data_IF_204587794671
#
_entry.id   IF_204587794671
#
_cell.length_a   1.000
_cell.length_b   1.000
_cell.length_c   1.000
_cell.angle_alpha   90.00
_cell.angle_beta   90.00
_cell.angle_gamma   90.00
#
_symmetry.space_group_name_H-M   'P 1'
#
loop_
_entity.id
_entity.type
_entity.pdbx_description
1 polymer ?
#
# COMPACT_ATOMS: atom_id res chain seq x y z
N UNK A 1 50.04 8.01 4.22
CA UNK A 1 49.00 7.72 5.00
C UNK A 1 47.85 8.41 5.06
N UNK A 2 46.69 7.82 4.13
CA UNK A 2 44.82 7.90 3.54
C UNK A 2 44.53 7.07 4.96
N UNK A 3 43.83 7.85 5.73
CA UNK A 3 43.23 6.78 6.66
C UNK A 3 41.81 6.57 6.08
N UNK A 4 41.54 5.40 5.33
CA UNK A 4 39.90 4.98 4.74
C UNK A 4 38.73 5.57 5.80
N UNK A 5 38.06 6.72 5.93
CA UNK A 5 36.93 6.65 6.79
C UNK A 5 35.98 5.68 6.09
N UNK A 6 35.65 4.51 6.75
CA UNK A 6 35.07 3.76 6.77
C UNK A 6 33.46 4.84 6.53
N UNK A 7 32.31 4.08 5.97
CA UNK A 7 31.07 4.59 5.81
C UNK A 7 30.38 4.91 6.52
N UNK A 8 30.60 4.06 7.70
CA UNK A 8 30.23 3.57 9.15
C UNK A 8 30.29 5.44 10.08
N UNK A 9 32.04 6.04 9.57
CA UNK A 9 32.12 7.17 10.11
C UNK A 9 30.93 8.47 9.91
N UNK A 10 30.25 8.32 8.01
CA UNK A 10 29.55 9.49 7.95
C UNK A 10 28.59 9.36 8.27
N UNK A 11 27.45 8.13 8.57
CA UNK A 11 26.37 8.12 9.30
C UNK A 11 26.51 8.91 11.10
N UNK A 12 27.50 8.41 11.32
CA UNK A 12 27.29 8.84 12.96
C UNK A 12 27.93 10.51 13.30
N UNK A 13 28.19 11.03 12.03
CA UNK A 13 28.31 12.66 12.04
C UNK A 13 27.61 13.14 11.86
N UNK A 14 26.22 12.63 11.03
CA UNK A 14 24.99 13.27 11.19
C UNK A 14 24.27 14.20 12.29
N UNK A 15 24.77 14.81 13.36
CA UNK A 15 23.73 15.37 14.36
C UNK A 15 22.67 16.01 13.62
N UNK A 16 21.61 15.49 13.66
CA UNK A 16 19.89 15.96 13.12
C UNK A 16 19.46 16.83 14.20
N UNK A 17 20.00 17.98 13.57
CA UNK A 17 19.70 19.08 14.80
C UNK A 17 18.06 19.25 14.68
N UNK A 18 17.61 19.29 15.81
CA UNK A 18 15.87 19.20 15.94
C UNK A 18 16.01 21.05 15.58
N UNK A 19 14.88 21.41 14.46
CA UNK A 19 14.30 22.71 14.62
C UNK A 19 13.48 23.85 15.36
N UNK A 20 13.92 24.66 15.09
CA UNK A 20 12.83 25.67 16.14
C UNK A 20 11.55 25.86 15.56
N UNK A 21 10.71 25.14 16.65
CA UNK A 21 8.96 25.38 16.08
C UNK A 21 8.75 26.59 15.78
N UNK A 22 9.05 27.45 16.24
CA UNK A 22 8.61 29.39 16.00
C UNK A 22 9.89 29.77 14.84
N UNK A 23 10.68 29.26 14.18
CA UNK A 23 11.56 29.96 12.85
C UNK A 23 10.04 30.02 12.29
N UNK A 24 10.36 31.34 11.15
CA UNK A 24 9.11 32.04 10.68
C UNK A 24 8.75 31.01 8.99
N UNK A 25 9.98 30.08 8.69
CA UNK A 25 9.87 29.61 7.55
C UNK A 25 8.97 28.40 8.11
N UNK A 26 8.65 27.82 9.33
CA UNK A 26 8.10 27.02 9.29
C UNK A 26 6.50 26.84 9.55
N UNK A 27 6.84 28.16 10.80
CA UNK A 27 5.58 28.38 11.41
C UNK A 27 3.73 28.58 10.85
N UNK A 28 3.85 28.89 9.50
CA UNK A 28 3.00 28.94 8.56
C UNK A 28 2.34 27.88 8.44
N UNK A 29 3.19 26.85 7.74
CA UNK A 29 2.93 25.56 7.36
C UNK A 29 2.67 24.33 8.83
N UNK A 30 3.34 24.27 9.71
CA UNK A 30 3.17 23.78 11.21
C UNK A 30 1.81 24.26 12.06
N UNK A 31 1.57 25.69 11.57
CA UNK A 31 0.11 25.70 12.19
C UNK A 31 -0.95 25.29 11.36
N UNK A 32 -1.04 25.73 10.00
CA UNK A 32 -2.00 24.71 9.18
C UNK A 32 -2.23 23.53 8.98
N UNK A 33 -0.92 22.26 9.14
CA UNK A 33 -0.77 21.53 9.46
C UNK A 33 -1.61 20.37 10.63
N UNK A 34 -1.06 21.69 11.79
CA UNK A 34 -1.37 20.97 13.21
C UNK A 34 -3.22 21.16 12.91
N UNK A 35 -3.58 22.85 12.52
CA UNK A 35 -5.30 23.07 12.49
C UNK A 35 -5.50 21.76 12.28
N UNK A 36 -5.84 21.67 10.97
CA UNK A 36 -5.85 20.89 9.29
C UNK A 36 -6.20 19.45 9.96
N UNK A 37 -4.87 19.04 10.56
CA UNK A 37 -5.02 17.34 10.77
C UNK A 37 -5.93 17.81 12.29
N UNK A 38 -6.23 18.10 12.97
CA UNK A 38 -6.82 18.22 14.42
C UNK A 38 -8.46 18.65 14.08
N UNK A 39 -9.29 19.20 13.25
CA UNK A 39 -10.44 19.23 12.26
C UNK A 39 -10.62 17.80 11.83
N UNK A 40 -9.68 17.10 10.72
CA UNK A 40 -10.15 16.37 10.01
C UNK A 40 -10.45 15.05 10.76
N UNK A 41 -9.55 14.80 12.01
CA UNK A 41 -9.65 13.52 12.77
C UNK A 41 -10.75 13.67 13.65
N UNK A 42 -11.57 14.71 14.17
CA UNK A 42 -12.51 15.26 14.78
C UNK A 42 -13.93 14.59 14.27
N UNK A 43 -13.52 15.18 12.86
CA UNK A 43 -14.68 14.92 11.84
C UNK A 43 -14.40 13.43 11.67
N UNK A 44 -13.61 12.74 11.13
CA UNK A 44 -13.96 11.38 10.77
C UNK A 44 -13.93 10.47 11.55
N UNK A 45 -14.04 10.81 13.14
CA UNK A 45 -14.55 10.08 14.35
C UNK A 45 -15.82 10.06 14.53
N UNK A 46 -16.48 10.92 13.90
CA UNK A 46 -17.81 11.15 14.44
C UNK A 46 -18.95 11.11 13.05
N UNK A 47 -17.61 10.79 11.62
CA UNK A 47 -18.81 11.10 10.34
C UNK A 47 -19.71 9.43 10.05
N UNK A 48 -20.66 9.45 9.86
CA UNK A 48 -21.74 8.40 9.73
C UNK A 48 -20.62 7.54 8.05
N UNK A 49 -19.98 8.10 7.36
CA UNK A 49 -19.33 7.78 6.42
C UNK A 49 -17.55 7.77 6.48
N UNK A 50 -17.33 7.45 7.83
CA UNK A 50 -15.91 7.54 7.97
C UNK A 50 -15.33 5.94 7.66
N UNK A 51 -15.88 4.53 8.21
CA UNK A 51 -15.79 3.43 7.89
C UNK A 51 -14.99 3.45 6.24
N UNK A 52 -16.17 4.20 5.13
CA UNK A 52 -15.85 4.44 3.86
C UNK A 52 -14.98 5.09 3.61
N UNK A 53 -14.69 6.46 4.61
CA UNK A 53 -13.28 7.34 3.97
C UNK A 53 -12.52 6.28 4.46
N UNK A 54 -11.99 5.74 5.76
CA UNK A 54 -10.67 5.42 5.66
C UNK A 54 -10.47 4.09 5.17
N UNK A 55 -11.33 3.11 4.76
CA UNK A 55 -11.22 2.05 3.00
C UNK A 55 -10.63 2.62 2.15
N UNK A 56 -11.40 4.12 2.01
CA UNK A 56 -10.65 4.73 0.20
C UNK A 56 -9.73 5.10 0.61
N UNK A 57 -9.33 5.54 1.80
CA UNK A 57 -7.84 6.54 1.99
C UNK A 57 -6.96 5.37 2.30
N UNK A 58 -6.21 4.05 2.56
CA UNK A 58 -5.87 2.91 2.42
C UNK A 58 -5.64 2.89 0.77
N UNK A 59 -6.41 3.02 0.15
CA UNK A 59 -6.23 2.51 -1.57
C UNK A 59 -5.41 3.65 -2.27
N UNK A 60 -5.98 4.74 -2.05
CA UNK A 60 -5.50 6.35 -2.08
C UNK A 60 -4.04 6.54 -1.70
N UNK A 61 -3.78 6.27 -0.96
CA UNK A 61 -2.17 6.47 -0.31
C UNK A 61 -1.51 5.60 -1.43
N UNK A 62 -2.15 3.98 -0.99
CA UNK A 62 -1.01 3.27 -1.23
C UNK A 62 -0.58 3.72 -2.91
N UNK A 63 -1.90 4.28 -3.84
CA UNK A 63 -1.17 4.43 -5.39
C UNK A 63 -0.84 5.68 -5.10
N UNK A 64 -0.72 6.48 -4.33
CA UNK A 64 -0.01 7.83 -4.17
C UNK A 64 1.39 7.68 -3.96
N UNK A 65 1.39 6.50 -2.79
CA UNK A 65 3.07 5.93 -2.64
C UNK A 65 4.18 5.47 -3.62
N UNK A 66 3.44 5.21 -4.83
CA UNK A 66 3.85 4.54 -5.48
C UNK A 66 4.28 5.90 -6.87
N UNK A 67 3.39 6.49 -7.20
CA UNK A 67 3.39 7.86 -7.93
C UNK A 67 4.48 9.23 -7.10
N UNK A 68 4.69 8.71 -5.78
CA UNK A 68 5.57 9.33 -4.73
C UNK A 68 7.39 8.92 -5.70
N UNK A 69 7.44 7.82 -5.57
CA UNK A 69 8.48 7.06 -5.81
C UNK A 69 8.68 7.18 -7.48
N UNK A 70 7.93 7.81 -8.22
CA UNK A 70 7.68 7.65 -9.90
C UNK A 70 7.32 6.34 -10.15
N UNK A 71 6.78 5.74 -10.08
CA UNK A 71 5.93 4.85 -10.53
C UNK A 71 4.65 5.05 -10.48
N UNK A 72 3.83 4.46 -11.57
CA UNK A 72 2.39 4.70 -12.05
C UNK A 72 1.68 3.41 -11.69
N UNK A 73 0.89 3.33 -10.55
CA UNK A 73 -0.65 2.44 -10.49
C UNK A 73 -1.89 3.26 -10.39
N UNK A 74 -2.40 2.35 -11.05
CA UNK A 74 -3.92 2.63 -10.72
C UNK A 74 -5.12 2.27 -9.95
N UNK A 75 -5.25 3.56 -9.13
CA UNK A 75 -6.00 2.84 -8.23
C UNK A 75 -7.47 1.62 -8.31
N UNK A 76 -8.23 1.62 -9.72
CA UNK A 76 -8.93 0.52 -10.12
C UNK A 76 -7.94 -0.95 -10.22
N UNK A 77 -6.70 -0.91 -10.69
CA UNK A 77 -6.35 -2.03 -10.64
C UNK A 77 -5.99 -2.73 -9.33
N UNK A 78 -5.65 -1.71 -8.57
CA UNK A 78 -4.89 -2.20 -7.02
C UNK A 78 -6.34 -2.68 -6.23
N UNK A 79 -7.46 -1.88 -7.18
CA UNK A 79 -8.95 -2.69 -5.90
C UNK A 79 -9.22 -4.03 -6.71
N UNK A 80 -9.26 -4.05 -7.69
CA UNK A 80 -9.40 -5.56 -8.73
C UNK A 80 -8.50 -6.29 -8.13
N UNK A 81 -7.15 -6.09 -7.77
CA UNK A 81 -6.02 -7.34 -7.27
C UNK A 81 -5.90 -7.47 -5.73
N UNK A 82 -6.70 -6.43 -4.90
CA UNK A 82 -7.17 -6.90 -3.80
C UNK A 82 -8.36 -7.60 -3.63
N UNK A 83 -8.74 -7.63 -4.90
CA UNK A 83 -10.32 -8.72 -4.75
C UNK A 83 -10.31 -9.85 -5.33
N UNK A 84 -8.87 -10.26 -5.48
CA UNK A 84 -8.71 -11.51 -6.72
C UNK A 84 -9.48 -11.39 -7.70
N UNK A 85 -9.13 -9.91 -8.45
CA UNK A 85 -10.12 -10.27 -9.42
C UNK A 85 -9.36 -9.47 -11.29
N UNK A 86 -7.71 -9.82 -10.91
CA UNK A 86 -7.08 -9.52 -12.01
C UNK A 86 -7.54 -9.82 -13.12
N UNK A 87 -7.35 -9.19 -13.97
CA UNK A 87 -7.72 -9.77 -15.80
C UNK A 87 -6.27 -10.69 -16.23
N UNK A 88 -4.65 -10.23 -15.25
CA UNK A 88 -3.59 -10.20 -16.20
C UNK A 88 -3.11 -10.54 -14.48
N UNK A 89 -1.58 -11.04 -14.97
CA UNK A 89 -0.54 -11.26 -13.87
C UNK A 89 -0.40 -9.79 -13.23
N UNK A 90 -0.30 -9.35 -12.02
CA UNK A 90 -0.02 -8.19 -11.80
C UNK A 90 1.39 -7.82 -12.04
N UNK A 91 1.39 -6.51 -12.23
CA UNK A 91 2.88 -5.93 -12.56
C UNK A 91 3.38 -6.15 -11.06
N UNK A 92 4.90 -5.62 -11.24
CA UNK A 92 6.16 -5.46 -10.15
C UNK A 92 5.07 -4.30 -8.96
N UNK A 93 4.61 -3.05 -9.93
CA UNK A 93 4.28 -1.72 -9.16
C UNK A 93 3.11 -2.07 -8.41
N UNK A 94 1.95 -3.08 -9.04
CA UNK A 94 0.86 -3.27 -8.68
C UNK A 94 1.34 -4.31 -7.47
N UNK A 95 2.17 -5.44 -7.22
CA UNK A 95 2.57 -6.15 -6.34
C UNK A 95 2.84 -5.34 -4.95
N UNK A 96 3.61 -4.14 -5.16
CA UNK A 96 4.37 -3.37 -4.27
C UNK A 96 3.22 -2.55 -3.38
N UNK A 97 2.37 -2.07 -4.66
CA UNK A 97 1.31 -0.62 -4.10
C UNK A 97 0.23 -2.11 -3.23
N UNK A 98 -0.19 -3.26 -3.57
CA UNK A 98 -0.62 -3.74 -2.34
C UNK A 98 -0.16 -4.41 -1.19
N UNK A 99 1.51 -4.78 -1.40
CA UNK A 99 1.99 -4.28 0.23
C UNK A 99 1.74 -3.02 1.25
N UNK A 100 2.05 -2.10 0.45
CA UNK A 100 1.85 -0.79 0.63
C UNK A 100 0.48 -1.18 1.56
N UNK A 101 -0.96 -1.49 0.54
CA UNK A 101 -2.03 -1.15 1.09
C UNK A 101 -2.49 -2.00 2.34
N UNK A 102 -1.80 -3.64 2.41
CA UNK A 102 -1.32 -4.53 3.97
C UNK A 102 -1.00 -3.88 5.05
N UNK A 103 0.23 -2.98 4.39
CA UNK A 103 0.81 -2.69 5.48
C UNK A 103 -0.13 -1.44 6.17
N UNK A 104 -0.54 -0.97 5.70
CA UNK A 104 -1.72 0.23 5.59
C UNK A 104 -2.31 -0.32 7.00
N UNK A 105 -3.15 -1.36 6.23
CA UNK A 105 -4.44 -2.07 7.02
C UNK A 105 -3.99 -2.74 8.33
N UNK A 106 -2.81 -3.44 8.30
CA UNK A 106 -2.19 -3.51 9.74
C UNK A 106 -1.75 -2.35 10.40
N UNK A 107 -1.15 -1.67 10.08
CA UNK A 107 -0.97 -0.16 10.92
C UNK A 107 -2.69 0.12 11.92
N UNK A 108 -3.65 0.26 10.80
CA UNK A 108 -4.97 0.63 11.33
C UNK A 108 -5.86 0.04 12.34
N UNK A 109 -4.84 -1.53 12.26
CA UNK A 109 -5.45 -2.60 13.51
C UNK A 109 -4.66 -2.47 14.62
N UNK A 110 -3.13 -2.08 14.56
CA UNK A 110 -2.58 -2.42 15.66
C UNK A 110 -2.96 -0.90 16.63
N UNK A 111 -2.58 -1.21 17.91
CA UNK A 111 -1.99 -0.61 18.46
C UNK A 111 -1.36 1.04 18.29
N UNK A 112 -1.13 2.25 18.92
CA UNK A 112 -1.03 3.55 18.59
C UNK A 112 0.72 3.45 18.68
N UNK A 113 1.51 3.80 17.72
CA UNK A 113 3.21 3.16 18.08
C UNK A 113 3.51 1.96 17.89
N UNK A 114 2.92 0.84 17.38
CA UNK A 114 3.28 -0.70 17.29
C UNK A 114 4.44 -0.19 15.71
N UNK A 115 4.01 0.43 15.25
CA UNK A 115 4.18 0.50 14.13
C UNK A 115 6.34 0.86 14.24
N UNK A 116 6.26 2.11 15.55
CA UNK A 116 7.53 2.85 15.43
C UNK A 116 8.53 1.68 16.25
N UNK A 117 7.92 0.89 16.82
CA UNK A 117 8.98 -0.04 17.58
C UNK A 117 9.81 -1.01 16.63
N UNK A 118 10.81 -1.70 17.04
CA UNK A 118 11.57 -2.56 16.16
C UNK A 118 10.88 -4.30 16.02
N UNK A 119 9.89 -4.64 16.82
CA UNK A 119 9.09 -5.50 16.26
C UNK A 119 8.19 -5.32 15.02
N UNK A 120 7.04 -4.15 15.23
CA UNK A 120 6.78 -3.32 14.53
C UNK A 120 6.99 -3.29 12.98
N UNK A 121 8.19 -2.49 13.29
CA UNK A 121 9.44 -2.35 12.03
C UNK A 121 9.84 -3.75 11.28
N UNK A 122 9.84 -4.26 11.78
CA UNK A 122 10.54 -6.24 11.09
C UNK A 122 9.08 -7.29 10.83
N UNK A 123 8.35 -6.81 11.48
CA UNK A 123 6.76 -7.13 11.08
C UNK A 123 6.46 -6.41 9.50
N UNK A 124 6.63 -4.87 9.56
CA UNK A 124 6.25 -4.57 8.20
C UNK A 124 7.12 -4.85 7.03
N UNK A 125 8.52 -4.91 7.60
CA UNK A 125 9.52 -5.66 6.34
C UNK A 125 9.42 -6.69 5.84
N UNK A 126 8.94 -7.66 7.16
CA UNK A 126 9.06 -9.24 6.44
C UNK A 126 7.67 -9.56 5.63
N UNK A 127 7.00 -8.86 5.39
CA UNK A 127 5.52 -8.76 4.58
C UNK A 127 5.49 -9.16 3.32
N UNK A 128 6.87 -8.33 3.17
CA UNK A 128 6.83 -8.71 1.21
C UNK A 128 7.99 -9.96 1.09
N UNK A 129 8.32 -10.73 1.84
CA UNK A 129 9.12 -12.08 1.91
C UNK A 129 7.73 -12.88 1.63
N UNK A 130 7.27 -13.04 3.12
CA UNK A 130 6.07 -13.97 3.15
C UNK A 130 4.78 -13.83 2.54
N UNK A 131 4.48 -13.15 1.79
CA UNK A 131 3.44 -13.29 1.21
C UNK A 131 3.84 -13.37 -0.70
N UNK A 132 5.04 -13.73 -1.27
CA UNK A 132 5.41 -14.42 -2.12
C UNK A 132 6.02 -15.51 -1.97
N UNK A 133 5.89 -16.00 -0.75
CA UNK A 133 6.15 -17.34 -0.18
C UNK A 133 4.96 -17.83 -0.31
N UNK A 134 3.70 -17.58 0.38
CA UNK A 134 2.58 -17.97 0.76
C UNK A 134 1.32 -17.84 -0.48
N UNK A 135 1.68 -17.50 -1.65
CA UNK A 135 1.00 -17.37 -2.79
C UNK A 135 1.60 -18.41 -3.60
N UNK A 136 2.86 -18.73 -3.55
CA UNK A 136 2.99 -19.65 -3.96
C UNK A 136 3.04 -21.39 -3.67
N UNK A 137 2.73 -21.07 -2.29
CA UNK A 137 2.23 -22.19 -1.31
C UNK A 137 0.65 -22.17 -0.74
N UNK A 138 -0.06 -21.55 -1.79
CA UNK A 138 -1.62 -21.97 -1.25
C UNK A 138 -1.90 -23.50 -1.37
N UNK A 139 -2.20 -24.13 -0.65
CA UNK A 139 -2.94 -25.33 -1.50
C UNK A 139 -3.71 -25.71 -2.02
N UNK A 140 -3.97 -26.34 -3.36
CA UNK A 140 -5.37 -26.00 -4.09
C UNK A 140 -6.17 -27.24 -2.83
N UNK A 141 -7.07 -26.99 -2.41
CA UNK A 141 -8.07 -27.89 -1.98
C UNK A 141 -8.59 -28.77 -3.05
N UNK A 142 -7.65 -29.68 -2.38
CA UNK A 142 -8.53 -30.92 -3.33
C UNK A 142 -10.04 -31.38 -3.38
N UNK A 143 -10.83 -31.12 -4.32
CA UNK A 143 -11.75 -31.92 -4.03
C UNK A 143 -12.04 -33.23 -3.59
N UNK A 144 -12.67 -33.58 -2.03
CA UNK A 144 -12.99 -34.67 -2.22
C UNK A 144 -14.17 -35.65 -2.70
N UNK A 145 -14.31 -36.61 -3.14
CA UNK A 145 -15.26 -37.83 -3.60
C UNK A 145 -16.48 -37.34 -2.74
N UNK A 146 -17.34 -36.25 -3.14
CA UNK A 146 -19.15 -37.20 -3.28
C UNK A 146 -19.92 -36.12 -3.74
N UNK A 147 -20.57 -35.69 -4.93
CA UNK A 147 -21.44 -35.11 -5.39
C UNK A 147 -21.42 -34.96 -6.58
N UNK A 148 -21.76 -36.03 -7.33
CA UNK A 148 -22.57 -35.70 -8.70
C UNK A 148 -23.69 -35.58 -8.49
N UNK A 149 -23.53 -34.38 -9.68
CA UNK A 149 -24.71 -33.85 -10.48
C UNK A 149 -24.58 -32.63 -11.70
N UNK A 150 -24.51 -33.09 -12.37
CA UNK A 150 -25.02 -32.47 -13.67
C UNK A 150 -25.36 -30.78 -13.86
N UNK A 151 -24.04 -30.36 -14.43
CA UNK A 151 -23.82 -29.89 -15.84
C UNK A 151 -22.11 -29.28 -16.68
N UNK A 152 -22.37 -30.09 -17.11
CA UNK A 152 -21.41 -30.74 -18.24
C UNK A 152 -21.85 -29.91 -19.92
N UNK A 153 -21.98 -28.60 -20.14
CA UNK A 153 -21.69 -28.73 -21.66
C UNK A 153 -21.48 -27.51 -21.89
N UNK A 154 -20.53 -26.54 -22.28
CA UNK A 154 -19.91 -25.50 -23.11
C UNK A 154 -18.46 -24.87 -22.59
N UNK A 155 -17.91 -25.60 -22.26
CA UNK A 155 -16.37 -25.30 -22.19
C UNK A 155 -15.41 -26.02 -22.74
N UNK A 156 -15.51 -26.23 -24.31
CA UNK A 156 -14.56 -26.93 -24.94
C UNK A 156 -14.40 -27.26 -26.26
N UNK A 157 -14.26 -25.46 -26.53
CA UNK A 157 -13.54 -24.74 -27.95
C UNK A 157 -12.91 -23.60 -27.89
N UNK A 158 -11.71 -23.17 -26.90
CA UNK A 158 -11.06 -21.75 -26.70
C UNK A 158 -9.77 -22.05 -27.47
N UNK A 159 -9.89 -21.82 -28.52
CA UNK A 159 -8.70 -22.16 -29.33
C UNK A 159 -7.04 -21.32 -28.76
N UNK A 160 -7.40 -19.96 -28.07
CA UNK A 160 -6.83 -19.57 -27.16
C UNK A 160 -6.19 -20.50 -25.79
N UNK A 161 -7.09 -20.99 -25.05
CA UNK A 161 -6.59 -21.97 -23.81
C UNK A 161 -5.70 -22.71 -24.09
N UNK A 162 -5.93 -23.70 -25.70
CA UNK A 162 -4.68 -24.55 -26.30
C UNK A 162 -3.46 -24.05 -26.35
N UNK A 163 -3.81 -23.04 -27.22
CA UNK A 163 -2.31 -22.40 -27.04
C UNK A 163 -1.71 -21.77 -25.88
N UNK A 164 -2.29 -21.01 -24.60
CA UNK A 164 -1.53 -21.22 -23.76
C UNK A 164 -0.94 -22.35 -23.30
N UNK A 165 -1.79 -23.19 -22.82
CA UNK A 165 -1.44 -24.38 -22.51
C UNK A 165 -0.30 -25.07 -23.17
N UNK A 166 -0.21 -25.05 -24.83
CA UNK A 166 1.22 -25.39 -25.55
C UNK A 166 2.37 -24.36 -24.90
N UNK A 167 2.06 -23.34 -24.78
CA UNK A 167 3.23 -21.99 -24.42
C UNK A 167 3.96 -22.71 -23.07
N UNK A 168 2.70 -22.77 -22.11
CA UNK A 168 2.94 -23.08 -20.36
C UNK A 168 3.97 -24.59 -20.69
N UNK A 169 3.70 -25.32 -21.44
CA UNK A 169 4.68 -27.14 -21.18
C UNK A 169 5.22 -26.35 -22.50
N UNK A 170 6.21 -25.46 -23.60
CA UNK A 170 6.84 -25.15 -23.90
C UNK A 170 7.68 -24.61 -22.67
N UNK A 171 7.44 -23.62 -22.12
CA UNK A 171 8.11 -22.83 -21.14
C UNK A 171 8.77 -24.48 -19.91
N UNK A 172 7.73 -25.15 -19.39
CA UNK A 172 8.20 -25.67 -18.47
C UNK A 172 8.87 -27.16 -19.15
N UNK A 173 8.87 -26.98 -20.38
CA UNK A 173 10.03 -28.21 -21.13
C UNK A 173 11.74 -27.08 -21.20
N UNK A 174 11.49 -26.40 -21.54
CA UNK A 174 12.95 -25.45 -21.47
C UNK A 174 13.69 -24.85 -20.23
N UNK A 175 12.50 -24.75 -19.03
CA UNK A 175 12.93 -24.82 -17.78
C UNK A 175 13.76 -26.31 -17.16
N UNK A 176 13.15 -27.03 -17.31
CA UNK A 176 13.77 -28.72 -17.44
C UNK A 176 15.09 -29.03 -18.24
N UNK A 177 15.31 -28.39 -19.55
CA UNK A 177 16.25 -28.39 -19.97
C UNK A 177 17.68 -27.07 -19.28
N UNK A 178 17.47 -26.37 -18.92
CA UNK A 178 18.26 -25.07 -17.94
C UNK A 178 19.02 -26.08 -16.76
N UNK A 179 18.03 -26.90 -16.21
CA UNK A 179 18.57 -27.74 -15.01
C UNK A 179 18.53 -27.13 -13.68
N UNK A 180 17.17 -25.94 -14.18
CA UNK A 180 16.54 -25.54 -12.90
C UNK A 180 15.59 -26.48 -11.96
N UNK A 181 16.34 -27.57 -11.48
CA UNK A 181 15.60 -28.49 -10.38
C UNK A 181 15.76 -27.89 -9.22
N UNK A 182 14.25 -27.72 -8.28
CA UNK A 182 13.95 -27.49 -6.75
C UNK A 182 13.97 -29.55 -6.54
N UNK A 183 15.39 -30.15 -6.51
CA UNK A 183 15.17 -31.40 -6.16
C UNK A 183 15.53 -32.00 -5.07
N UNK A 184 14.54 -32.82 -4.32
CA UNK A 184 14.55 -33.65 -3.49
C UNK A 184 16.31 -34.14 -3.20
N UNK A 185 16.91 -34.60 -1.72
CA UNK A 185 18.18 -34.59 -1.22
C UNK A 185 18.62 -36.00 -2.03
N UNK A 186 19.39 -36.34 -2.84
CA UNK A 186 19.77 -37.40 -3.06
C UNK A 186 20.99 -37.86 -2.47
N UNK A 187 21.20 -38.81 -1.77
CA UNK A 187 22.92 -39.50 -1.00
C UNK A 187 24.35 -38.88 -1.58
N UNK A 188 25.16 -38.36 -1.22
CA UNK A 188 26.30 -38.49 -1.56
C UNK A 188 27.26 -39.37 -2.42
N UNK A 189 27.25 -39.25 -3.40
CA UNK A 189 28.21 -40.53 -4.23
C UNK A 189 29.93 -40.12 -3.73
N UNK A 190 30.97 -40.84 -3.60
CA UNK A 190 32.14 -40.56 -2.89
C UNK A 190 33.01 -40.59 -4.19
N UNK A 191 32.99 -40.26 -5.25
CA UNK A 191 34.33 -40.18 -6.27
C UNK A 191 33.87 -39.29 -7.19
N UNK A 192 34.76 -38.18 -6.86
CA UNK A 192 34.46 -37.03 -7.92
C UNK A 192 35.10 -35.73 -7.32
N UNK A 193 36.12 -35.13 -7.54
CA UNK A 193 36.71 -33.83 -7.24
C UNK A 193 36.09 -32.39 -7.60
N UNK A 194 36.38 -31.85 -6.67
CA UNK A 194 34.90 -30.15 -6.56
C UNK A 194 35.84 -29.42 -7.15
N UNK A 195 34.76 -29.31 -8.41
CA UNK A 195 35.17 -28.31 -9.37
C UNK A 195 34.06 -27.60 -9.44
N UNK A 196 34.10 -25.94 -9.15
CA UNK A 196 33.92 -24.37 -9.88
C UNK A 196 32.15 -24.50 -9.91
N UNK A 197 31.33 -24.64 -8.63
CA UNK A 197 30.38 -24.01 -8.40
C UNK A 197 30.14 -22.78 -7.43
N UNK A 198 31.54 -22.53 -6.89
CA UNK A 198 31.20 -21.44 -6.29
C UNK A 198 31.68 -19.89 -6.79
N UNK A 199 31.96 -19.65 -8.01
CA UNK A 199 32.19 -18.79 -9.01
C UNK A 199 30.84 -18.06 -9.46
N UNK A 200 30.04 -18.73 -9.70
CA UNK A 200 28.66 -18.32 -10.48
C UNK A 200 27.58 -17.40 -9.67
N UNK A 201 27.86 -17.92 -7.99
CA UNK A 201 27.35 -17.26 -7.16
C UNK A 201 28.13 -15.74 -6.47
N UNK A 202 29.53 -16.09 -6.67
CA UNK A 202 29.95 -14.49 -6.90
C UNK A 202 30.33 -13.68 -7.51
N UNK A 203 29.49 -13.92 -8.96
CA UNK A 203 29.00 -12.74 -9.64
C UNK A 203 27.90 -12.26 -10.07
N UNK A 204 26.62 -12.65 -9.25
CA UNK A 204 25.77 -11.82 -8.79
C UNK A 204 25.34 -11.37 -7.46
N UNK A 205 26.43 -11.59 -6.86
CA UNK A 205 27.15 -10.87 -5.54
C UNK A 205 27.61 -9.70 -5.59
N UNK A 206 28.31 -9.24 -6.69
CA UNK A 206 28.66 -7.99 -7.02
C UNK A 206 27.62 -6.34 -6.99
N UNK A 207 26.31 -7.16 -6.95
CA UNK A 207 25.99 -5.97 -7.13
C UNK A 207 24.87 -5.46 -5.58
N UNK A 208 25.76 -6.24 -4.78
CA UNK A 208 25.25 -5.73 -3.38
C UNK A 208 26.59 -5.21 -2.67
N UNK A 209 25.92 -4.12 -2.10
CA UNK A 209 27.12 -2.76 -1.59
C UNK A 209 27.65 -3.65 -0.45
N UNK A 210 28.14 -4.21 0.13
CA UNK A 210 27.99 -5.08 1.23
C UNK A 210 28.70 -4.16 2.59
N UNK A 211 28.99 -2.71 2.06
CA UNK A 211 28.84 -1.72 3.15
C UNK A 211 27.24 -0.98 3.60
N UNK A 212 26.04 -1.17 2.88
CA UNK A 212 24.83 -0.88 3.49
C UNK A 212 24.27 -1.60 4.94
N UNK A 213 24.45 -0.86 5.86
CA UNK A 213 24.36 -1.73 6.91
C UNK A 213 22.83 -0.65 7.32
N UNK A 214 21.79 -1.76 6.92
CA UNK A 214 20.60 -1.55 7.65
C UNK A 214 20.01 -1.28 8.73
N UNK A 215 20.86 -1.98 10.05
CA UNK A 215 20.59 -2.26 11.22
C UNK A 215 21.03 -0.84 11.79
N UNK A 216 21.99 -0.27 11.28
CA UNK A 216 23.17 0.71 11.85
C UNK A 216 21.97 1.98 11.30
N UNK A 217 21.61 2.20 9.83
CA UNK A 217 20.56 2.95 9.64
C UNK A 217 19.37 3.18 10.36
N UNK A 218 18.75 2.19 10.46
CA UNK A 218 17.60 2.19 11.43
C UNK A 218 17.90 2.26 12.97
N UNK A 219 19.06 2.08 13.22
CA UNK A 219 19.44 2.62 14.67
C UNK A 219 19.68 4.02 14.79
N UNK A 220 19.98 4.94 13.91
CA UNK A 220 20.12 5.61 13.74
C UNK A 220 18.74 7.22 13.26
N UNK A 221 17.92 6.44 13.06
CA UNK A 221 16.78 7.14 12.29
C UNK A 221 16.14 6.97 13.79
N UNK A 222 15.98 5.52 14.53
CA UNK A 222 15.27 6.11 15.38
C UNK A 222 15.72 6.70 16.73
N UNK A 223 17.54 7.04 16.65
CA UNK A 223 17.80 8.03 17.96
C UNK A 223 16.78 9.15 17.49
N UNK A 224 16.72 9.76 16.49
CA UNK A 224 16.32 11.03 16.14
C UNK A 224 14.38 10.67 16.01
N UNK A 225 13.93 9.83 16.09
CA UNK A 225 12.47 9.40 16.38
C UNK A 225 12.54 9.80 17.94
N UNK A 226 13.29 9.36 19.19
CA UNK A 226 13.77 9.30 19.91
C UNK A 226 13.58 11.44 20.26
N UNK A 227 14.66 12.04 19.55
CA UNK A 227 14.54 13.46 19.50
C UNK A 227 13.58 14.18 19.21
N UNK A 228 12.85 13.91 18.52
CA UNK A 228 11.42 14.49 18.02
C UNK A 228 10.60 14.40 18.65
N UNK A 229 10.95 13.88 20.52
CA UNK A 229 9.74 13.61 21.66
C UNK A 229 8.58 14.94 21.53
N UNK A 230 10.07 15.88 21.56
CA UNK A 230 9.44 17.35 22.51
C UNK A 230 9.08 18.34 21.50
N UNK A 231 8.86 17.80 20.03
CA UNK A 231 8.47 18.86 18.91
C UNK A 231 6.85 18.81 19.26
N UNK A 232 6.25 19.85 18.42
CA UNK A 232 4.86 19.27 18.15
C UNK A 232 4.79 18.25 16.94
N UNK A 233 3.70 17.80 17.24
CA UNK A 233 3.40 16.62 15.97
C UNK A 233 3.75 16.47 14.63
N UNK A 234 3.41 17.61 14.33
CA UNK A 234 3.49 17.53 12.76
C UNK A 234 4.51 18.05 12.49
N UNK A 235 5.67 18.54 13.77
CA UNK A 235 6.93 19.14 12.71
C UNK A 235 7.48 17.84 13.14
N UNK A 236 7.57 17.18 14.37
CA UNK A 236 8.24 15.66 14.59
C UNK A 236 7.86 14.81 13.83
N UNK A 237 6.77 15.26 12.93
CA UNK A 237 6.47 13.63 11.82
C UNK A 237 7.67 14.30 10.26
N UNK A 238 7.65 15.72 10.28
CA UNK A 238 7.94 16.36 9.24
C UNK A 238 9.88 15.50 9.06
N UNK A 239 10.30 16.28 10.23
CA UNK A 239 11.76 15.75 11.06
C UNK A 239 12.14 14.02 10.27
N UNK A 240 10.95 13.12 10.94
CA UNK A 240 11.45 11.94 10.68
C UNK A 240 11.02 11.54 9.61
N UNK A 241 10.39 12.05 8.35
CA UNK A 241 10.68 11.50 7.04
C UNK A 241 11.05 12.10 6.44
N UNK A 242 12.19 13.89 6.88
CA UNK A 242 13.26 14.24 6.06
C UNK A 242 14.07 13.06 6.45
N UNK A 243 14.50 12.62 7.74
CA UNK A 243 15.60 11.83 8.00
C UNK A 243 15.61 10.33 7.46
N UNK A 244 14.36 9.69 7.46
CA UNK A 244 14.00 8.78 6.71
C UNK A 244 14.37 8.72 5.36
N UNK A 245 14.36 10.09 4.61
CA UNK A 245 14.54 10.08 3.01
C UNK A 245 16.41 10.44 3.25
N UNK A 246 16.44 10.73 4.13
CA UNK A 246 18.37 11.13 3.84
C UNK A 246 19.29 9.82 4.35
N UNK A 247 18.60 9.29 5.21
CA UNK A 247 18.77 8.12 6.04
C UNK A 247 19.05 6.59 4.75
N UNK A 248 18.08 6.78 4.18
CA UNK A 248 17.21 5.90 3.60
C UNK A 248 17.41 4.24 4.04
N UNK A 249 16.82 4.05 4.89
CA UNK A 249 17.41 3.09 6.23
C UNK A 249 16.97 1.52 5.12
N UNK A 250 16.24 1.89 4.49
CA UNK A 250 15.79 0.69 3.63
C UNK A 250 15.91 0.65 2.13
N UNK A 251 16.58 0.02 1.54
CA UNK A 251 16.87 -0.11 -0.02
C UNK A 251 15.44 -0.33 -0.65
N UNK A 252 14.65 -1.50 -0.21
CA UNK A 252 13.21 -2.16 -1.22
C UNK A 252 12.04 -1.30 -0.55
N UNK A 253 12.01 -0.27 0.30
CA UNK A 253 10.84 -0.25 1.17
C UNK A 253 10.78 1.15 1.69
N UNK A 254 11.26 1.89 0.38
CA UNK A 254 11.47 3.45 0.57
C UNK A 254 10.22 4.06 1.44
N UNK A 255 8.69 3.22 0.90
CA UNK A 255 7.68 3.84 0.90
C UNK A 255 7.43 3.34 2.70
N UNK A 256 7.79 2.99 3.36
CA UNK A 256 7.99 2.87 4.84
C UNK A 256 8.10 4.49 5.42
N UNK A 257 8.79 4.65 4.88
CA UNK A 257 9.06 5.69 5.83
C UNK A 257 7.84 6.75 5.52
N UNK A 258 6.96 7.05 4.69
CA UNK A 258 5.77 7.58 4.42
C UNK A 258 4.91 6.67 5.39
N UNK A 259 4.88 5.50 5.62
CA UNK A 259 3.64 5.27 6.60
C UNK A 259 3.98 5.41 7.85
N UNK A 260 5.23 5.31 8.60
CA UNK A 260 5.69 5.91 9.60
C UNK A 260 5.15 7.11 10.31
N UNK A 261 5.08 8.34 8.95
CA UNK A 261 4.54 9.19 9.68
C UNK A 261 3.30 9.39 10.45
N UNK A 262 2.30 8.39 9.00
CA UNK A 262 0.76 7.98 9.89
C UNK A 262 1.10 7.64 11.28
N UNK A 263 1.55 6.76 11.46
CA UNK A 263 2.06 5.93 12.76
C UNK A 263 2.16 6.61 13.65
N UNK A 264 3.85 7.71 13.52
CA UNK A 264 4.07 8.62 14.58
C UNK A 264 2.77 9.83 14.90
N UNK A 265 1.85 10.31 14.33
CA UNK A 265 0.70 11.36 14.51
C UNK A 265 -0.42 10.57 15.31
N UNK A 266 -0.31 9.23 14.65
CA UNK A 266 -1.02 8.20 15.66
C UNK A 266 -0.75 8.22 17.26
N UNK A 267 0.83 7.94 17.36
CA UNK A 267 1.28 7.27 18.63
C UNK A 267 0.96 8.89 19.85
N UNK A 268 1.11 9.86 18.51
CA UNK A 268 0.87 11.44 19.62
C UNK A 268 -0.77 11.84 19.84
N UNK A 269 -1.41 10.72 19.03
CA UNK A 269 -3.30 11.19 19.52
C UNK A 269 -3.25 12.52 18.46
N UNK A 270 -2.40 12.86 17.31
CA UNK A 270 -2.81 13.53 16.71
C UNK A 270 -3.47 13.55 15.38
N UNK A 271 -3.48 12.11 15.05
CA UNK A 271 -4.64 11.44 13.94
C UNK A 271 -5.20 10.23 15.04
N UNK A 272 -5.97 10.20 15.41
CA UNK A 272 -6.39 8.61 16.33
C UNK A 272 -7.51 7.74 15.41
N UNK A 273 -8.31 8.58 14.80
CA UNK A 273 -10.05 8.24 13.54
C UNK A 273 -9.50 7.30 12.88
N UNK A 274 -7.96 7.34 12.25
CA UNK A 274 -7.65 6.97 11.00
C UNK A 274 -5.86 6.86 10.56
N UNK A 275 -5.62 5.89 9.84
CA UNK A 275 -4.52 6.28 9.22
C UNK A 275 -4.05 7.32 8.15
N UNK A 276 -3.16 8.51 8.72
CA UNK A 276 -3.32 9.78 7.42
C UNK A 276 -2.98 8.98 6.10
N UNK A 277 -3.51 9.47 5.11
CA UNK A 277 -3.18 9.46 3.96
C UNK A 277 -1.92 10.49 3.71
N UNK A 278 -0.94 10.28 4.00
CA UNK A 278 0.29 11.11 3.65
C UNK A 278 0.52 11.96 2.24
N UNK A 279 0.93 10.63 1.43
CA UNK A 279 1.29 10.48 0.41
C UNK A 279 0.03 11.41 -0.24
N UNK A 280 -0.88 11.35 -0.41
CA UNK A 280 -2.12 11.89 -0.99
C UNK A 280 -1.95 13.59 -1.34
N UNK A 281 -1.50 13.94 0.06
CA UNK A 281 -0.90 15.22 0.17
C UNK A 281 0.25 15.67 -0.40
N UNK A 282 1.74 14.48 -0.40
CA UNK A 282 2.54 14.88 -0.73
C UNK A 282 2.74 14.83 -2.52
N UNK A 283 1.98 14.24 -3.04
CA UNK A 283 2.12 13.79 -4.01
C UNK A 283 1.59 15.37 -5.08
N UNK A 284 1.09 16.42 -3.98
CA UNK A 284 0.65 17.72 -4.73
C UNK A 284 1.79 18.87 -4.80
N UNK A 285 2.80 18.42 -3.27
CA UNK A 285 4.25 19.28 -3.42
C UNK A 285 5.07 18.81 -4.85
N UNK A 286 5.44 20.05 -4.91
CA UNK A 286 6.82 19.89 -6.20
C UNK A 286 7.73 19.00 -5.73
N UNK A 287 9.11 18.01 -6.73
CA UNK A 287 9.44 17.35 -6.34
C UNK A 287 10.49 17.90 -5.94
N UNK A 288 10.85 19.40 -7.00
CA UNK A 288 12.05 20.06 -6.65
C UNK A 288 12.23 20.60 -4.94
N UNK A 289 10.99 20.69 -4.40
CA UNK A 289 10.76 21.23 -3.18
C UNK A 289 10.41 20.18 -1.82
N UNK A 290 10.46 18.99 -2.60
CA UNK A 290 10.47 17.72 -1.62
C UNK A 290 11.83 17.22 -1.43
N UNK A 291 12.95 17.38 -2.60
CA UNK A 291 14.01 17.29 -2.68
C UNK A 291 15.34 17.79 -2.46
N UNK A 292 14.82 19.17 -2.62
CA UNK A 292 15.58 20.40 -1.91
C UNK A 292 16.52 19.99 -1.42
N UNK A 293 17.91 20.81 -1.42
CA UNK A 293 19.22 20.95 -0.75
C UNK A 293 18.83 21.41 0.89
N UNK A 294 18.03 22.42 0.68
CA UNK A 294 18.11 23.03 2.04
C UNK A 294 16.85 22.60 2.50
N UNK A 295 17.08 22.17 3.66
CA UNK A 295 16.32 21.34 4.90
C UNK A 295 15.15 22.38 5.15
N UNK A 296 14.86 23.61 5.50
CA UNK A 296 13.73 24.36 6.05
C UNK A 296 13.11 24.12 4.74
N UNK A 297 13.31 23.98 3.38
CA UNK A 297 12.29 23.76 2.55
C UNK A 297 11.80 22.41 2.15
N UNK A 298 12.58 21.69 2.63
CA UNK A 298 11.91 20.46 2.59
C UNK A 298 11.01 20.34 4.08
N UNK A 299 11.58 20.59 5.29
CA UNK A 299 10.69 20.28 6.27
C UNK A 299 9.26 21.60 6.10
N UNK A 300 9.29 22.65 5.46
CA UNK A 300 7.77 23.49 4.98
C UNK A 300 7.22 22.64 4.36
N UNK A 301 7.67 21.86 2.96
CA UNK A 301 6.93 21.25 1.82
C UNK A 301 6.66 19.95 2.56
N UNK A 302 7.08 19.43 3.52
CA UNK A 302 6.14 18.00 4.60
C UNK A 302 5.06 18.42 5.33
N UNK A 303 5.31 19.67 6.07
CA UNK A 303 4.28 20.33 6.52
C UNK A 303 2.97 20.73 5.83
N UNK A 304 3.00 21.42 4.28
CA UNK A 304 2.26 21.74 3.75
C UNK A 304 1.40 20.38 2.88
N UNK A 305 2.20 19.01 2.69
CA UNK A 305 1.75 18.27 2.35
C UNK A 305 0.78 17.32 3.99
N UNK A 306 1.12 17.38 4.68
CA UNK A 306 0.02 17.37 6.07
C UNK A 306 -1.33 18.30 5.77
N UNK A 307 -1.16 19.41 5.78
CA UNK A 307 -2.41 20.69 5.55
C UNK A 307 -2.92 20.10 4.25
N UNK A 308 -2.35 19.52 3.15
CA UNK A 308 -3.22 19.15 1.77
C UNK A 308 -3.90 18.16 2.59
N UNK A 309 -3.32 17.03 3.12
CA UNK A 309 -3.97 15.61 2.95
C UNK A 309 -5.27 16.05 3.94
N UNK A 310 -4.86 17.13 4.77
CA UNK A 310 -5.93 17.12 5.42
C UNK A 310 -7.57 17.79 4.82
N UNK A 311 -6.89 19.04 4.22
CA UNK A 311 -7.59 19.20 2.93
C UNK A 311 -8.50 18.38 2.28
N UNK A 312 -7.76 18.10 1.70
CA UNK A 312 -8.13 16.43 0.89
C UNK A 312 -8.76 15.84 1.37
N UNK A 313 -8.86 15.14 2.57
CA UNK A 313 -9.54 14.40 3.30
C UNK A 313 -10.91 15.66 4.00
N UNK A 314 -10.99 16.17 3.81
CA UNK A 314 -11.77 16.84 4.58
C UNK A 314 -13.39 16.91 3.16
N UNK A 315 -12.64 17.15 2.07
CA UNK A 315 -13.65 17.27 0.38
C UNK A 315 -14.07 15.93 0.34
N UNK A 316 -12.93 15.00 0.90
CA UNK A 316 -13.77 13.79 0.54
C UNK A 316 -15.19 13.06 1.55
N UNK A 317 -14.76 13.67 2.53
CA UNK A 317 -15.88 13.09 3.66
C UNK A 317 -16.76 14.11 3.34
N UNK A 318 -17.41 15.46 3.07
CA UNK A 318 -17.83 15.92 2.20
C UNK A 318 -18.71 15.41 1.08
N UNK A 319 -17.66 14.76 0.38
CA UNK A 319 -18.40 14.28 -1.29
C UNK A 319 -18.90 12.39 -1.11
N UNK A 320 -18.45 11.80 0.29
CA UNK A 320 -18.63 10.77 0.44
C UNK A 320 -20.33 11.07 1.45
N UNK A 321 -20.79 12.30 2.15
CA UNK A 321 -21.83 12.45 2.72
C UNK A 321 -22.72 13.10 1.95
N UNK A 322 -22.11 13.15 0.77
CA UNK A 322 -23.43 13.98 -0.03
C UNK A 322 -24.02 12.62 -0.62
N UNK A 323 -22.94 12.05 -1.25
CA UNK A 323 -23.43 10.89 -1.97
C UNK A 323 -24.20 9.44 -1.00
N UNK A 324 -23.39 9.18 -0.40
CA UNK A 324 -24.31 8.82 0.79
C UNK A 324 -26.31 8.76 1.21
N UNK A 325 -26.10 10.61 1.16
CA UNK A 325 -27.54 10.71 1.30
C UNK A 325 -28.34 10.84 -0.31
N UNK A 326 -27.82 11.06 -1.26
CA UNK A 326 -28.15 11.05 -2.52
C UNK A 326 -28.98 9.82 -3.04
N UNK A 327 -27.98 8.77 -2.27
CA UNK A 327 -28.17 7.39 -2.56
C UNK A 327 -29.32 7.04 -1.46
N UNK A 328 -29.57 7.20 -0.07
CA UNK A 328 -30.41 7.23 0.61
C UNK A 328 -32.31 7.59 0.47
N UNK A 329 -32.18 8.80 -0.43
CA UNK A 329 -33.11 9.41 -0.72
C UNK A 329 -33.52 8.72 -1.96
N UNK A 330 -32.46 8.08 -2.66
CA UNK A 330 -32.99 7.15 -4.17
C UNK A 330 -33.92 5.99 -3.18
N UNK A 331 -33.21 5.41 -2.17
CA UNK A 331 -34.24 4.00 -2.11
C UNK A 331 -35.14 4.29 -0.78
N UNK A 332 -35.45 5.21 0.02
CA UNK A 332 -36.48 5.88 0.77
C UNK A 332 -37.71 4.88 0.67
N UNK A 333 -38.22 4.81 -0.40
CA UNK A 333 -39.95 4.46 -0.34
C UNK A 333 -39.63 2.95 -1.21
N UNK A 334 -38.32 2.11 -0.92
CA UNK A 334 -38.03 0.50 -0.76
C UNK A 334 -37.89 -0.63 -0.12
N UNK A 335 -38.39 -1.78 0.21
CA UNK A 335 -38.96 -2.90 0.85
C UNK A 335 -37.17 -2.69 1.89
N UNK A 336 -37.66 -2.60 2.94
CA UNK A 336 -37.04 -2.73 4.01
C UNK A 336 -35.29 -4.23 4.18
N UNK A 337 -35.91 -5.20 3.17
CA UNK A 337 -35.21 -6.50 3.12
C UNK A 337 -34.42 -6.58 1.60
N UNK A 338 -34.14 -5.01 0.95
CA UNK A 338 -33.59 -4.38 -0.07
C UNK A 338 -31.90 -5.20 0.28
N UNK A 339 -31.34 -5.28 -0.97
CA UNK A 339 -29.84 -5.01 -0.88
C UNK A 339 -29.17 -3.90 -0.88
N UNK A 340 -30.01 -3.04 -1.25
CA UNK A 340 -29.87 -1.55 -1.24
C UNK A 340 -28.22 -0.72 -0.63
N UNK A 341 -28.97 -1.09 0.83
CA UNK A 341 -27.94 -0.29 2.21
C UNK A 341 -26.62 -1.19 1.90
N UNK A 342 -26.64 -1.80 1.93
CA UNK A 342 -25.63 -3.13 1.88
C UNK A 342 -24.44 -2.44 0.36
N UNK A 343 -25.56 -2.29 -0.65
CA UNK A 343 -24.51 -1.84 -1.38
C UNK A 343 -23.82 -0.20 -1.88
N UNK A 344 -24.70 0.58 -0.82
CA UNK A 344 -24.55 2.22 -0.53
C UNK A 344 -22.92 2.38 0.41
N UNK A 345 -23.09 0.94 1.15
CA UNK A 345 -21.84 0.68 2.26
C UNK A 345 -20.24 0.23 1.23
N UNK A 346 -20.82 -1.00 0.88
CA UNK A 346 -19.83 -1.32 -0.31
C UNK A 346 -19.53 -0.40 -1.43
N UNK A 347 -20.29 0.42 -2.38
CA UNK A 347 -19.59 1.68 -3.29
C UNK A 347 -19.13 3.28 -2.26
N UNK A 348 -19.37 3.07 -0.81
CA UNK A 348 -18.82 4.18 -0.41
C UNK A 348 -17.52 3.88 0.36
N UNK A 349 -17.28 2.50 0.67
CA UNK A 349 -16.10 1.75 0.99
C UNK A 349 -14.97 1.45 -0.11
N UNK A 350 -15.27 1.80 -1.10
CA UNK A 350 -14.11 1.43 -2.27
C UNK A 350 -14.15 2.35 -3.03
N UNK A 351 -12.68 2.91 -4.39
CA UNK A 351 -12.75 3.54 -4.93
C UNK A 351 -13.33 3.33 -6.34
N UNK A 352 -13.27 1.91 -6.46
CA UNK A 352 -14.38 1.23 -7.61
C UNK A 352 -15.24 -0.32 -7.13
N UNK A 353 -16.33 -0.39 -7.84
CA UNK A 353 -16.68 -1.53 -7.78
C UNK A 353 -16.82 -2.53 -8.91
N UNK A 354 -16.49 -3.91 -8.69
CA UNK A 354 -17.10 -4.38 -10.46
C UNK A 354 -18.97 -5.19 -9.80
N UNK A 355 -19.47 -5.69 -10.91
CA UNK A 355 -20.53 -6.85 -10.55
C UNK A 355 -20.60 -7.67 -9.97
N UNK A 356 -19.35 -8.78 -10.24
CA UNK A 356 -18.50 -9.82 -9.30
C UNK A 356 -18.17 -9.25 -8.04
N UNK A 357 -17.55 -8.40 -7.43
CA UNK A 357 -17.67 -7.88 -6.20
C UNK A 357 -18.77 -7.31 -5.35
N UNK A 358 -19.60 -6.44 -6.75
CA UNK A 358 -21.44 -6.27 -5.69
C UNK A 358 -21.53 -7.78 -5.52
N UNK A 359 -21.49 -8.87 -6.58
CA UNK A 359 -22.26 -10.18 -6.00
C UNK A 359 -21.81 -10.88 -5.19
N UNK A 360 -21.09 -11.22 -4.73
CA UNK A 360 -20.12 -11.63 -3.76
C UNK A 360 -20.38 -11.26 -2.93
N UNK A 361 -19.97 -9.21 -2.38
CA UNK A 361 -20.46 -8.71 -1.19
C UNK A 361 -21.67 -9.26 -1.16
N UNK A 362 -22.68 -8.73 -1.49
CA UNK A 362 -23.97 -9.30 -1.49
C UNK A 362 -25.03 -10.43 -1.39
N UNK A 363 -23.98 -11.52 -1.95
CA UNK A 363 -24.54 -12.20 -2.23
C UNK A 363 -25.58 -12.75 -3.19
N UNK A 364 -25.78 -12.37 -4.12
CA UNK A 364 -26.37 -11.83 -5.12
C UNK A 364 -25.76 -12.21 -6.51
N UNK A 365 -26.71 -12.83 -7.65
CA UNK A 365 -26.07 -12.72 -9.13
C UNK A 365 -25.90 -11.34 -9.62
N UNK A 366 -24.69 -11.83 -10.82
CA UNK A 366 -24.46 -10.83 -11.50
C UNK A 366 -25.28 -9.93 -11.58
N UNK A 367 -26.09 -10.47 -12.64
CA UNK A 367 -27.62 -10.24 -13.06
C UNK A 367 -28.04 -9.03 -12.07
N UNK A 368 -28.27 -9.90 -10.82
CA UNK A 368 -28.90 -9.11 -9.53
C UNK A 368 -28.34 -8.14 -9.08
N UNK A 369 -27.05 -7.87 -9.07
CA UNK A 369 -25.79 -6.79 -9.18
C UNK A 369 -25.94 -5.58 -9.88
N UNK A 370 -25.82 -5.93 -11.01
CA UNK A 370 -26.66 -4.89 -12.56
C UNK A 370 -27.64 -3.92 -12.00
N UNK A 371 -29.12 -5.07 -11.71
CA UNK A 371 -29.85 -4.37 -11.61
C UNK A 371 -30.03 -3.28 -10.25
N UNK A 372 -28.86 -3.70 -9.32
CA UNK A 372 -29.13 -3.21 -7.95
C UNK A 372 -27.96 -1.84 -8.21
N UNK A 373 -27.37 -2.06 -9.00
CA UNK A 373 -26.37 -0.55 -9.88
C UNK A 373 -27.40 0.39 -9.86
N UNK A 374 -28.13 0.08 -10.90
CA UNK A 374 -28.96 0.75 -11.75
C UNK A 374 -30.14 0.97 -10.82
N UNK A 375 -30.58 0.67 -10.02
CA UNK A 375 -32.16 0.77 -9.20
C UNK A 375 -31.30 2.06 -8.19
N UNK A 376 -29.94 2.12 -7.88
CA UNK A 376 -29.28 3.16 -7.00
C UNK A 376 -28.34 4.31 -7.53
N UNK A 377 -28.21 3.98 -9.29
CA UNK A 377 -27.68 4.91 -10.12
C UNK A 377 -26.48 5.35 -9.89
N UNK A 378 -25.83 4.35 -8.83
CA UNK A 378 -24.31 4.90 -9.15
C UNK A 378 -23.33 5.21 -10.78
N UNK A 379 -22.85 5.91 -10.82
CA UNK A 379 -21.91 5.73 -12.07
C UNK A 379 -21.03 4.87 -12.04
N UNK A 380 -20.94 4.99 -13.77
CA UNK A 380 -20.06 4.21 -13.86
C UNK A 380 -18.36 4.81 -14.26
N UNK A 381 -17.79 4.56 -14.03
CA UNK A 381 -16.42 4.82 -14.03
C UNK A 381 -15.31 4.47 -15.18
N UNK A 382 -15.26 3.24 -15.49
CA UNK A 382 -13.94 2.09 -16.01
C UNK A 382 -14.52 2.54 -17.63
N UNK A 383 -15.66 2.91 -18.36
CA UNK A 383 -15.70 2.66 -19.62
C UNK A 383 -15.45 1.76 -20.64
N UNK A 384 -15.06 0.64 -19.85
CA UNK A 384 -14.77 -0.11 -20.49
C UNK A 384 -16.12 -1.37 -20.44
N UNK A 385 -16.00 -1.95 -21.84
CA UNK A 385 -17.39 -2.82 -22.04
C UNK A 385 -17.57 -4.28 -21.63
N UNK A 386 -16.25 -5.11 -20.92
CA UNK A 386 -16.17 -6.03 -20.34
C UNK A 386 -15.68 -6.03 -18.99
N UNK A 387 -14.96 -5.21 -18.22
CA UNK A 387 -14.55 -4.75 -17.18
C UNK A 387 -15.58 -3.31 -16.62
N UNK A 388 -16.52 -3.50 -16.79
CA UNK A 388 -17.56 -2.03 -16.03
C UNK A 388 -17.06 -1.72 -14.52
N UNK A 389 -16.63 -0.86 -14.21
CA UNK A 389 -16.66 -0.31 -12.55
C UNK A 389 -17.62 0.63 -12.52
N UNK A 390 -17.97 0.99 -11.19
CA UNK A 390 -18.86 1.51 -10.57
C UNK A 390 -18.35 2.27 -9.41
N UNK A 391 -18.48 3.82 -8.86
CA UNK A 391 -17.86 4.49 -7.85
C UNK A 391 -18.36 5.55 -7.47
N UNK A 392 -18.29 6.48 -6.51
CA UNK A 392 -18.39 7.95 -6.35
C UNK A 392 -17.33 8.60 -6.55
N UNK A 393 -17.96 9.71 -7.26
CA UNK A 393 -16.52 10.46 -8.05
C UNK A 393 -16.91 11.97 -7.36
#
# INVERSE_FOLDING_TARGET
VLASVSAKGFIFLMRYETPDPLHPVLLPGLIAAEDGLARLDERTARHAVAEGFRERGQFFDAAAALWVAGELVHVEDLVLHDSHMDARAPSHELTIAHGVLRARRRLELAEPGWALTLTGMNALRGEQGAAAVNEARSPQARPGPDGASEAADDADDNPLARQFAELDAAIARSERLLGFHSGSPAEPDPAMPPQRSAEAHGQLGLLFDEDWDEAARLDAWRKILAAADPLPACLGAAVLFDAWERIEPLRRQHWLGSLLVGAYLRSRGKVASHVLAFNTGLKTIRHERRRSKDRLTRLSAFLEAMAMTADLGLKELDRLSLARTQMEMRIKDRRSNSNLPGLIDLVLSRPVVSTAMIARHLGVTQRGALNLVRELGVREITGRGRYRGWGVI
#
